data_IF_192347658890
#
_entry.id   IF_192347658890
#
_cell.length_a   1.000
_cell.length_b   1.000
_cell.length_c   1.000
_cell.angle_alpha   90.00
_cell.angle_beta   90.00
_cell.angle_gamma   90.00
#
_symmetry.space_group_name_H-M   'P 1'
#
loop_
_entity.id
_entity.type
_entity.pdbx_description
1 polymer ?
#
# COMPACT_ATOMS: atom_id res chain seq x y z
N UNK A 1 4.99 7.33 -20.30
CA UNK A 1 3.57 7.97 -19.82
C UNK A 1 2.76 7.26 -18.39
N UNK A 2 1.84 8.10 -18.30
CA UNK A 2 1.07 7.57 -16.50
C UNK A 2 0.09 7.59 -17.01
N UNK A 3 -1.17 6.13 -17.05
CA UNK A 3 -2.80 6.33 -17.04
C UNK A 3 -2.99 5.80 -15.88
N UNK A 4 -4.16 6.19 -15.22
CA UNK A 4 -5.22 5.08 -14.39
C UNK A 4 -5.88 4.64 -14.67
N UNK A 5 -5.84 3.30 -14.75
CA UNK A 5 -6.72 2.62 -15.45
C UNK A 5 -7.92 1.72 -14.33
N UNK A 6 -7.69 1.51 -12.96
CA UNK A 6 -8.56 1.24 -12.33
C UNK A 6 -8.33 1.83 -10.69
N UNK A 7 -9.69 1.22 -10.07
CA UNK A 7 -9.27 1.53 -8.35
C UNK A 7 -10.00 0.60 -7.77
N UNK A 8 -9.62 0.37 -6.21
CA UNK A 8 -10.69 0.01 -5.43
C UNK A 8 -10.33 0.03 -4.16
N UNK A 9 -11.43 -0.17 -3.19
CA UNK A 9 -11.27 0.37 -1.53
C UNK A 9 -11.98 -0.78 -1.24
N UNK A 10 -11.49 -1.04 0.27
CA UNK A 10 -12.31 -1.55 1.23
C UNK A 10 -12.63 -0.65 2.40
N UNK A 11 -13.51 -0.69 3.09
CA UNK A 11 -13.39 -0.19 4.25
C UNK A 11 -14.16 -1.39 5.93
N UNK A 12 -13.41 -1.23 6.45
CA UNK A 12 -14.01 -2.50 7.50
C UNK A 12 -14.04 -1.78 9.09
N UNK A 13 -15.50 -1.00 9.47
CA UNK A 13 -15.91 -0.52 10.05
C UNK A 13 -15.48 -1.12 11.80
N UNK A 14 -15.38 -2.60 11.56
CA UNK A 14 -15.42 -3.51 12.81
C UNK A 14 -13.55 -3.03 12.82
N UNK A 15 -12.80 -3.32 12.61
CA UNK A 15 -11.46 -3.30 12.52
C UNK A 15 -11.11 -1.83 13.22
N UNK A 16 -11.94 -0.89 13.08
CA UNK A 16 -11.51 0.75 13.36
C UNK A 16 -10.88 0.92 14.54
N UNK A 17 -10.98 0.01 15.75
CA UNK A 17 -9.81 0.24 17.20
C UNK A 17 -8.69 -0.42 16.49
N UNK A 18 -8.61 -0.77 15.25
CA UNK A 18 -6.88 -1.78 14.95
C UNK A 18 -6.18 -0.42 14.83
N UNK A 19 -6.58 0.82 13.51
CA UNK A 19 -5.87 1.73 13.51
C UNK A 19 -7.11 3.02 13.88
N UNK A 20 -6.55 3.79 14.34
CA UNK A 20 -7.49 4.96 14.74
C UNK A 20 -6.46 6.24 15.09
N UNK A 21 -7.09 7.41 14.96
CA UNK A 21 -6.82 8.94 15.58
C UNK A 21 -7.48 9.14 16.86
N UNK A 22 -7.07 9.58 18.03
CA UNK A 22 -7.59 9.99 19.22
C UNK A 22 -7.33 11.56 19.64
N UNK A 23 -7.81 12.26 20.12
CA UNK A 23 -7.58 13.26 20.85
C UNK A 23 -7.15 12.99 22.79
N UNK A 24 -6.21 13.16 22.90
CA UNK A 24 -5.13 13.15 24.43
C UNK A 24 -4.66 14.34 24.94
N UNK A 25 -5.48 15.02 25.64
CA UNK A 25 -4.76 16.60 26.09
C UNK A 25 -4.44 17.29 25.25
N UNK A 26 -5.31 17.85 24.21
CA UNK A 26 -5.02 18.61 23.34
C UNK A 26 -4.49 18.15 22.06
N UNK A 27 -3.71 17.04 21.92
CA UNK A 27 -2.88 16.57 20.77
C UNK A 27 -3.60 15.13 20.40
N UNK A 28 -2.74 15.16 19.43
CA UNK A 28 -3.53 13.91 17.69
C UNK A 28 -2.50 12.74 18.38
N UNK A 29 -3.41 11.76 18.84
CA UNK A 29 -2.57 10.78 19.55
C UNK A 29 -2.91 9.12 18.40
N UNK A 30 -2.07 8.69 17.40
CA UNK A 30 -2.09 7.50 16.95
C UNK A 30 -1.69 6.20 17.28
N UNK A 31 -3.19 5.92 17.41
CA UNK A 31 -3.06 4.44 17.70
C UNK A 31 -3.14 3.25 16.91
N UNK A 32 -2.43 2.11 17.01
CA UNK A 32 -2.10 0.91 16.45
C UNK A 32 -1.78 0.21 17.15
N UNK A 33 -2.53 -1.14 16.57
CA UNK A 33 -2.48 -2.64 17.65
C UNK A 33 -1.82 -3.34 16.69
N UNK A 34 -1.56 -4.11 17.47
CA UNK A 34 -0.61 -5.46 16.69
C UNK A 34 -1.20 -6.48 15.61
N UNK A 35 -2.25 -6.25 15.54
CA UNK A 35 -2.73 -6.68 14.41
C UNK A 35 -2.63 -5.79 12.94
N UNK A 36 -2.30 -4.59 13.05
CA UNK A 36 -2.38 -3.91 11.88
C UNK A 36 -1.46 -4.30 10.70
N UNK A 37 -0.27 -5.06 10.96
CA UNK A 37 0.53 -5.21 9.41
C UNK A 37 -0.69 -6.64 9.06
N UNK A 38 -0.78 -7.39 9.79
CA UNK A 38 -1.86 -8.83 9.13
C UNK A 38 -3.14 -8.03 8.60
N UNK A 39 -3.63 -6.65 9.07
CA UNK A 39 -4.82 -6.21 8.59
C UNK A 39 -4.64 -5.77 7.37
N UNK A 40 -3.59 -4.87 7.14
CA UNK A 40 -3.16 -4.16 6.25
C UNK A 40 -2.86 -5.08 4.63
N UNK A 41 -2.41 -5.95 5.25
CA UNK A 41 -1.73 -7.57 4.03
C UNK A 41 -3.13 -7.75 3.68
N UNK A 42 -3.91 -8.23 4.61
CA UNK A 42 -5.31 -8.91 3.96
C UNK A 42 -6.10 -8.22 2.72
N UNK A 43 -6.02 -6.91 3.82
CA UNK A 43 -6.96 -5.76 2.92
C UNK A 43 -6.53 -5.28 1.49
N UNK A 44 -4.93 -5.23 1.34
CA UNK A 44 -4.28 -4.75 0.41
C UNK A 44 -4.33 -6.10 -0.86
N UNK A 45 -4.51 -7.67 -0.46
CA UNK A 45 -5.03 -8.68 -1.57
C UNK A 45 -5.81 -8.32 -2.14
N UNK A 46 -7.24 -8.16 -1.25
CA UNK A 46 -8.74 -8.19 -1.41
C UNK A 46 -8.74 -6.87 -2.36
N UNK A 47 -8.14 -6.04 -2.11
CA UNK A 47 -8.38 -4.43 -3.06
C UNK A 47 -7.87 -4.53 -4.34
N UNK A 48 -6.81 -5.51 -4.09
CA UNK A 48 -5.41 -5.87 -5.39
C UNK A 48 -6.51 -6.51 -6.31
N UNK A 49 -7.06 -7.95 -5.73
CA UNK A 49 -7.60 -9.20 -6.62
C UNK A 49 -8.95 -7.83 -7.21
N UNK A 50 -9.77 -6.87 -6.39
CA UNK A 50 -10.72 -6.83 -6.67
C UNK A 50 -10.65 -5.57 -8.37
N UNK A 51 -9.54 -4.84 -7.96
CA UNK A 51 -8.98 -4.05 -9.11
C UNK A 51 -8.97 -4.36 -10.21
N UNK A 52 -7.96 -5.55 -10.42
CA UNK A 52 -7.18 -6.76 -11.32
C UNK A 52 -8.38 -7.24 -12.06
N UNK A 53 -9.54 -8.00 -11.02
CA UNK A 53 -10.30 -8.73 -12.05
C UNK A 53 -11.35 -7.90 -12.70
N UNK A 54 -11.45 -6.39 -12.69
CA UNK A 54 -12.37 -5.63 -13.29
C UNK A 54 -12.01 -5.77 -14.92
N UNK A 55 -11.23 -5.15 -15.08
CA UNK A 55 -9.68 -5.81 -16.21
C UNK A 55 -9.14 -6.89 -17.08
N UNK A 56 -9.43 -8.24 -16.35
CA UNK A 56 -9.38 -9.08 -16.83
C UNK A 56 -7.59 -9.70 -16.41
N UNK A 57 -6.62 -8.77 -15.65
CA UNK A 57 -5.48 -9.03 -15.22
C UNK A 57 -5.60 -10.16 -13.78
N UNK A 58 -3.79 -10.41 -13.97
CA UNK A 58 -3.74 -11.49 -12.46
C UNK A 58 -2.25 -10.69 -11.75
N UNK A 59 -2.47 -10.73 -10.95
CA UNK A 59 -1.31 -10.49 -9.88
C UNK A 59 0.15 -10.37 -10.55
N UNK A 60 0.56 -11.51 -11.14
CA UNK A 60 1.55 -11.80 -12.17
C UNK A 60 2.02 -10.92 -13.02
N UNK A 61 0.50 -10.28 -13.69
CA UNK A 61 0.59 -9.26 -14.61
C UNK A 61 1.14 -8.08 -14.29
N UNK A 62 1.53 -7.66 -12.63
CA UNK A 62 2.27 -6.33 -12.03
C UNK A 62 3.47 -6.62 -12.09
N UNK A 63 3.80 -5.06 -12.81
CA UNK A 63 5.74 -5.26 -13.25
C UNK A 63 6.31 -4.48 -11.67
N UNK A 64 5.42 -3.40 -11.63
CA UNK A 64 5.94 -2.69 -10.06
C UNK A 64 4.98 -2.11 -9.01
N UNK A 65 5.78 -2.22 -7.87
CA UNK A 65 4.42 -2.32 -6.70
C UNK A 65 5.11 -1.06 -5.74
N UNK A 66 3.86 -0.52 -5.65
CA UNK A 66 4.03 1.14 -4.91
C UNK A 66 3.35 0.86 -3.44
N UNK A 67 3.46 0.50 -2.70
CA UNK A 67 2.82 -0.03 -1.27
C UNK A 67 3.43 1.08 0.28
N UNK A 68 2.49 1.44 0.19
CA UNK A 68 2.19 1.93 1.72
C UNK A 68 2.74 1.33 2.83
N UNK A 69 3.43 1.68 3.50
CA UNK A 69 4.01 1.02 4.57
C UNK A 69 4.42 1.57 5.93
N UNK A 70 3.44 1.36 7.16
CA UNK A 70 3.51 1.97 7.87
C UNK A 70 4.87 1.68 9.25
N UNK A 71 5.64 0.93 9.13
CA UNK A 71 7.07 0.40 9.18
C UNK A 71 7.08 -1.05 8.97
N UNK A 72 8.21 -1.51 9.43
CA UNK A 72 8.83 -2.91 8.57
C UNK A 72 8.37 -4.08 8.91
N UNK A 73 7.38 -4.38 9.64
CA UNK A 73 6.26 -5.61 9.97
C UNK A 73 5.22 -5.16 8.87
N UNK A 74 4.57 -4.05 8.03
CA UNK A 74 4.19 -4.09 7.14
C UNK A 74 4.63 -4.42 6.01
N UNK A 75 5.81 -4.01 5.54
CA UNK A 75 6.07 -4.79 4.51
C UNK A 75 6.58 -6.53 4.59
N UNK A 76 6.97 -7.04 5.87
CA UNK A 76 6.98 -8.30 5.85
C UNK A 76 5.83 -8.93 5.68
N UNK A 77 5.01 -8.30 6.35
CA UNK A 77 3.39 -8.93 6.08
C UNK A 77 2.61 -8.78 4.63
N UNK A 78 2.87 -8.01 3.98
CA UNK A 78 2.16 -7.77 2.27
C UNK A 78 3.66 -8.39 1.94
N UNK A 79 4.79 -8.53 1.62
CA UNK A 79 5.71 -9.69 1.03
C UNK A 79 5.08 -11.17 0.92
N UNK A 80 4.58 -11.46 2.84
CA UNK A 80 3.97 -12.88 2.87
C UNK A 80 2.80 -13.23 2.00
N UNK A 81 1.89 -12.08 2.14
CA UNK A 81 0.06 -12.66 1.57
C UNK A 81 0.58 -12.35 0.61
N UNK A 82 1.04 -11.55 -0.24
CA UNK A 82 0.74 -11.10 -1.74
C UNK A 82 1.94 -12.00 -2.37
N UNK A 83 2.54 -12.86 -1.92
CA UNK A 83 3.73 -13.89 -1.92
C UNK A 83 4.69 -13.02 -3.29
N UNK A 84 4.99 -11.93 -3.13
CA UNK A 84 6.01 -11.35 -3.72
C UNK A 84 7.43 -11.13 -3.34
N UNK A 85 7.77 -10.77 -4.07
CA UNK A 85 9.90 -11.07 -3.43
C UNK A 85 10.10 -9.45 -2.68
N UNK A 86 11.19 -9.69 -1.80
CA UNK A 86 11.84 -8.30 -1.58
C UNK A 86 12.02 -7.44 -2.72
N UNK A 87 12.56 -7.88 -3.62
CA UNK A 87 13.04 -6.74 -4.54
C UNK A 87 11.69 -5.72 -5.14
N UNK A 88 10.07 -6.66 -5.25
CA UNK A 88 9.16 -6.36 -5.00
C UNK A 88 8.87 -4.92 -5.08
N UNK A 89 9.24 -5.35 -3.02
CA UNK A 89 9.11 -4.18 -2.39
C UNK A 89 10.52 -2.80 -2.35
N UNK A 90 11.02 -3.01 -3.11
CA UNK A 90 12.57 -2.38 -2.46
C UNK A 90 11.87 -0.80 -2.46
N UNK A 91 11.73 -0.21 -3.50
CA UNK A 91 10.89 1.09 -3.35
C UNK A 91 10.17 1.49 -2.05
N UNK A 92 9.56 1.03 -1.65
CA UNK A 92 8.58 1.22 -0.26
C UNK A 92 9.97 0.99 0.82
N UNK A 93 10.40 -0.32 0.78
CA UNK A 93 11.51 -0.16 1.86
C UNK A 93 12.70 0.50 1.51
N UNK A 94 13.44 1.17 0.76
CA UNK A 94 14.08 2.59 0.65
C UNK A 94 13.47 3.69 0.93
N UNK A 95 12.25 3.92 1.05
CA UNK A 95 11.51 5.34 1.09
C UNK A 95 11.12 5.35 2.61
N UNK A 96 11.08 4.01 3.16
CA UNK A 96 10.63 3.48 4.76
C UNK A 96 12.40 4.03 5.80
N UNK A 97 13.00 3.08 4.69
CA UNK A 97 14.20 3.63 5.57
C UNK A 97 15.43 5.07 5.82
N UNK A 98 14.47 6.22 4.70
CA UNK A 98 15.56 7.29 4.01
C UNK A 98 14.09 8.50 4.83
N UNK A 99 13.17 8.02 5.09
CA UNK A 99 11.99 9.24 5.53
C UNK A 99 10.75 8.45 6.61
N UNK A 100 10.61 7.50 6.53
CA UNK A 100 9.88 6.35 7.67
C UNK A 100 8.95 6.72 7.23
N UNK A 101 7.63 6.57 8.31
CA UNK A 101 6.33 6.81 7.87
C UNK A 101 5.66 8.47 7.64
N UNK A 102 5.89 8.47 6.61
CA UNK A 102 5.11 9.92 5.97
C UNK A 102 3.74 9.99 5.61
N UNK A 103 3.10 9.36 6.66
CA UNK A 103 1.38 9.26 6.56
C UNK A 103 0.97 9.10 4.74
N UNK A 104 0.20 9.65 4.64
CA UNK A 104 -0.53 9.73 2.98
C UNK A 104 0.69 10.27 1.92
N UNK A 105 1.61 10.78 2.21
CA UNK A 105 2.32 11.33 1.44
C UNK A 105 3.40 10.26 1.00
N UNK A 106 3.73 9.31 1.88
CA UNK A 106 4.47 8.23 1.37
C UNK A 106 4.50 7.47 0.37
N UNK A 107 3.07 6.85 0.01
CA UNK A 107 3.20 6.30 -1.44
C UNK A 107 3.50 7.13 -2.92
N UNK A 108 3.79 8.72 -2.59
CA UNK A 108 3.96 9.65 -3.46
C UNK A 108 5.55 9.49 -4.02
N UNK A 109 6.21 9.04 -2.47
CA UNK A 109 7.60 9.01 -2.75
C UNK A 109 8.21 7.95 -3.15
N UNK A 110 7.62 6.73 -2.62
CA UNK A 110 7.96 5.59 -3.70
C UNK A 110 7.37 5.57 -4.82
N UNK A 111 6.05 6.01 -5.54
CA UNK A 111 6.26 6.62 -6.97
C UNK A 111 7.26 6.88 -7.79
N UNK A 112 7.59 8.27 -6.74
CA UNK A 112 8.61 8.88 -7.47
C UNK A 112 10.28 8.28 -7.61
N UNK A 113 10.02 7.42 -6.47
CA UNK A 113 11.47 7.08 -6.59
C UNK A 113 11.16 5.93 -8.07
N UNK A 114 10.26 4.91 -7.95
CA UNK A 114 10.43 4.14 -8.92
C UNK A 114 10.30 4.54 -10.46
N UNK A 115 9.64 5.99 -10.73
CA UNK A 115 9.53 7.15 -11.61
C UNK A 115 11.25 7.57 -12.48
N UNK A 116 11.70 7.60 -10.72
CA UNK A 116 13.16 8.28 -11.37
C UNK A 116 14.17 7.53 -11.33
N UNK A 117 13.99 5.45 -11.27
CA UNK A 117 14.85 4.61 -11.35
C UNK A 117 14.22 3.74 -12.44
N UNK A 118 13.76 5.02 -13.60
CA UNK A 118 13.18 4.24 -14.75
C UNK A 118 12.64 2.44 -14.24
N UNK A 119 12.03 2.38 -13.85
CA UNK A 119 11.43 0.83 -13.24
C UNK A 119 10.94 0.06 -14.62
N UNK A 120 10.81 -1.07 -14.27
CA UNK A 120 10.03 -2.43 -15.52
C UNK A 120 8.50 -1.43 -15.96
N UNK A 121 8.50 -0.62 -17.56
CA UNK A 121 7.25 -0.33 -17.52
C UNK A 121 6.08 -1.55 -17.45
N UNK A 122 4.95 -1.26 -17.46
CA UNK A 122 3.80 -2.00 -17.53
C UNK A 122 2.57 -1.86 -16.53
N UNK A 123 2.31 -2.70 -16.00
CA UNK A 123 1.08 -2.68 -15.02
C UNK A 123 1.73 -2.12 -13.45
N UNK A 124 1.40 -1.26 -13.04
CA UNK A 124 1.71 -0.84 -11.80
C UNK A 124 0.52 -1.14 -10.67
N UNK A 125 1.22 -1.16 -9.26
CA UNK A 125 0.07 -1.41 -8.50
C UNK A 125 0.55 -0.24 -7.31
N UNK A 126 -0.56 0.54 -7.13
CA UNK A 126 -0.29 1.39 -6.27
C UNK A 126 -1.50 1.15 -4.74
N UNK A 127 -0.89 0.89 -3.45
CA UNK A 127 -2.00 1.14 -2.49
C UNK A 127 -1.71 1.40 -1.01
N UNK A 128 -2.84 2.11 -0.51
CA UNK A 128 -2.36 2.60 0.73
C UNK A 128 -3.82 1.82 1.66
N UNK A 129 -3.05 2.35 3.18
CA UNK A 129 -4.52 1.56 4.03
C UNK A 129 -4.18 2.82 5.34
N UNK A 130 -5.13 2.71 5.82
CA UNK A 130 -5.15 3.98 6.80
C UNK A 130 -6.34 3.99 8.17
N UNK A 131 -6.86 4.51 8.84
CA UNK A 131 -7.31 4.58 10.63
C UNK A 131 -8.80 4.35 9.73
N UNK A 132 -9.83 3.30 10.47
CA UNK A 132 -11.04 3.30 9.67
C UNK A 132 -11.52 1.55 10.12
N UNK A 133 -10.91 0.68 9.62
CA UNK A 133 -9.62 0.19 9.01
C UNK A 133 -9.71 0.32 7.29
N UNK A 134 -9.22 1.00 6.65
CA UNK A 134 -9.62 1.36 5.19
C UNK A 134 -8.23 1.19 4.45
N UNK A 135 -8.61 0.42 3.42
CA UNK A 135 -7.42 0.20 2.57
C UNK A 135 -7.89 0.76 0.49
N UNK A 136 -6.93 1.36 -0.01
CA UNK A 136 -7.34 1.80 -1.09
C UNK A 136 -6.20 1.29 -2.10
N UNK A 137 -6.56 1.27 -3.98
CA UNK A 137 -5.71 0.65 -4.46
C UNK A 137 -5.78 1.72 -5.79
N UNK A 138 -5.13 1.76 -6.25
CA UNK A 138 -4.89 2.22 -8.12
C UNK A 138 -4.48 1.31 -8.94
N UNK A 139 -4.53 1.24 -10.13
CA UNK A 139 -3.88 0.71 -11.27
C UNK A 139 -3.46 1.22 -12.19
N UNK A 140 -2.53 1.30 -12.38
CA UNK A 140 -1.64 2.55 -13.33
C UNK A 140 -1.07 1.70 -15.18
N UNK A 141 -1.08 1.95 -15.60
CA UNK A 141 -0.70 1.41 -16.94
C UNK A 141 0.93 3.10 -17.31
N UNK A 142 2.02 2.35 -16.97
CA UNK A 142 2.76 3.18 -17.22
C UNK A 142 3.63 2.75 -18.64
N UNK A 143 4.32 4.21 -19.08
CA UNK A 143 4.80 3.41 -20.78
C UNK A 143 6.32 4.21 -20.84
#
# INVERSE_FOLDING_TARGET
SIEWKEYASLVNPAERNALLFQMRGGMLRNVLTRTVPGLAADYAEQVLHKALSEIGLVPEDVSTWIMHAGGRDVLIALQNRLKISAEDLRYSATMLHLHGNMSSAFVYFVLQAALNDNAKPGWWWMSSFGAGFNCHGALLKVA
#
